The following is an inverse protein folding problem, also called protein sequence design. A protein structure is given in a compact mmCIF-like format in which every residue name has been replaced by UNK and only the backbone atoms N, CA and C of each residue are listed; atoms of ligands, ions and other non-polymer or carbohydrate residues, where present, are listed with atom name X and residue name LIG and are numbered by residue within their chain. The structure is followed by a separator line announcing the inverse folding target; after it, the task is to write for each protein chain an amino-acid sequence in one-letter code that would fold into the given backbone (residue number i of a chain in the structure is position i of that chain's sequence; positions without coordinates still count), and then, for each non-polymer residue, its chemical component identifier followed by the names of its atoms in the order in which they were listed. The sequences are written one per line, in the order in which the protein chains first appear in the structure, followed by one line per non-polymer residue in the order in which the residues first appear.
data_IF_337158317178
#
_entry.id   IF_337158317178
#
_cell.length_a   1.000
_cell.length_b   1.000
_cell.length_c   1.000
_cell.angle_alpha   90.00
_cell.angle_beta   90.00
_cell.angle_gamma   90.00
#
_symmetry.space_group_name_H-M   'P 1'
#
loop_
_entity.id
_entity.type
_entity.pdbx_description
1 polymer ?
#
# COMPACT_ATOMS: atom_id res chain seq x y z
N UNK A 1 43.17 50.89 -9.03
CA UNK A 1 43.94 49.52 -9.43
C UNK A 1 42.62 48.84 -8.67
N UNK A 2 41.42 48.06 -9.25
CA UNK A 2 40.62 47.40 -9.21
C UNK A 2 40.85 46.02 -9.19
N UNK A 3 40.90 45.52 -8.20
CA UNK A 3 40.35 43.95 -8.29
C UNK A 3 39.20 43.45 -6.70
N UNK A 4 38.05 42.96 -7.66
CA UNK A 4 36.97 42.86 -7.21
C UNK A 4 36.67 41.24 -7.44
N UNK A 5 37.44 40.47 -6.82
CA UNK A 5 37.38 38.89 -7.28
C UNK A 5 35.96 38.47 -7.04
N UNK A 6 35.09 38.55 -8.14
CA UNK A 6 33.55 37.60 -8.40
C UNK A 6 33.68 36.13 -6.81
N UNK A 7 33.32 36.26 -6.18
CA UNK A 7 33.13 35.03 -5.57
C UNK A 7 31.67 34.37 -5.74
N UNK A 8 31.96 33.28 -6.66
CA UNK A 8 30.72 32.25 -6.88
C UNK A 8 30.46 31.59 -6.12
N UNK A 9 29.29 32.02 -5.17
CA UNK A 9 28.79 30.88 -4.18
C UNK A 9 28.12 29.61 -5.25
N UNK A 10 28.95 28.67 -4.87
CA UNK A 10 28.20 27.77 -5.15
C UNK A 10 26.73 27.06 -4.28
N UNK A 11 25.65 27.00 -5.11
CA UNK A 11 24.59 26.76 -4.21
C UNK A 11 24.52 25.15 -4.33
N UNK A 12 25.18 24.39 -3.69
CA UNK A 12 24.69 23.17 -3.17
C UNK A 12 23.16 22.66 -3.08
N UNK A 13 22.45 22.96 -3.99
CA UNK A 13 21.26 22.37 -3.77
C UNK A 13 21.28 20.60 -2.85
N UNK A 14 20.44 20.54 -2.03
CA UNK A 14 20.34 19.31 -1.03
C UNK A 14 18.98 18.97 -1.98
N UNK A 15 19.44 17.97 -2.86
CA UNK A 15 17.89 17.31 -3.44
C UNK A 15 17.68 16.31 -1.78
N UNK A 16 16.16 16.27 -1.68
CA UNK A 16 15.89 15.75 -0.36
C UNK A 16 15.88 14.36 -0.72
N UNK A 17 16.71 13.40 0.02
CA UNK A 17 16.83 12.24 0.20
C UNK A 17 15.29 11.89 0.42
N UNK A 18 14.97 10.73 -0.69
CA UNK A 18 13.74 10.15 -0.92
C UNK A 18 13.48 9.15 -0.06
N UNK A 19 13.03 9.53 1.28
CA UNK A 19 13.64 8.71 2.38
C UNK A 19 12.28 8.33 2.76
N UNK A 20 12.26 6.89 2.84
CA UNK A 20 11.53 5.74 3.08
C UNK A 20 10.14 5.61 1.76
N UNK A 21 9.90 4.31 1.21
CA UNK A 21 8.99 4.64 0.06
C UNK A 21 7.85 4.14 1.51
N UNK A 22 6.58 5.10 1.39
CA UNK A 22 5.59 5.69 2.15
C UNK A 22 4.58 4.06 1.79
N UNK A 23 4.52 2.90 2.65
CA UNK A 23 3.86 1.85 2.52
C UNK A 23 2.78 1.96 3.78
N UNK A 24 1.52 2.11 2.95
CA UNK A 24 0.65 2.00 3.71
C UNK A 24 0.17 0.62 3.71
N UNK A 25 0.22 -0.54 4.63
CA UNK A 25 0.14 -1.86 5.34
C UNK A 25 -1.23 -1.90 6.01
N UNK A 26 -2.34 -2.89 5.46
CA UNK A 26 -3.49 -2.90 5.95
C UNK A 26 -4.01 -4.41 6.42
N UNK A 27 -4.17 -4.70 7.45
CA UNK A 27 -4.48 -5.98 7.83
C UNK A 27 -5.60 -6.86 8.14
N UNK A 28 -6.12 -7.87 8.10
CA UNK A 28 -7.16 -8.55 8.48
C UNK A 28 -6.73 -10.05 9.17
N UNK A 29 -7.08 -10.45 10.21
CA UNK A 29 -6.70 -11.25 10.72
C UNK A 29 -7.89 -12.27 11.39
N UNK A 30 -8.62 -12.98 10.75
CA UNK A 30 -9.91 -13.98 10.86
C UNK A 30 -9.34 -15.24 11.58
N UNK A 31 -9.99 -16.29 12.28
CA UNK A 31 -9.54 -17.75 12.27
C UNK A 31 -9.53 -18.53 11.55
N UNK A 32 -9.78 -18.13 9.90
CA UNK A 32 -9.73 -19.11 8.99
C UNK A 32 -8.61 -18.35 7.83
N UNK A 33 -7.80 -17.58 7.88
CA UNK A 33 -7.06 -16.55 7.19
C UNK A 33 -6.53 -15.91 7.60
N UNK A 34 -5.46 -14.93 7.39
CA UNK A 34 -4.72 -13.74 7.63
C UNK A 34 -4.60 -13.09 6.20
N UNK A 35 -4.71 -11.60 6.03
CA UNK A 35 -4.58 -11.01 4.38
C UNK A 35 -3.99 -9.81 4.91
N UNK A 36 -3.14 -9.15 4.16
CA UNK A 36 -2.30 -8.15 4.03
C UNK A 36 -2.36 -7.99 2.97
N UNK A 37 -2.65 -6.32 2.89
CA UNK A 37 -2.63 -5.26 1.43
C UNK A 37 -1.31 -4.18 1.80
N UNK A 38 -0.61 -4.02 1.13
CA UNK A 38 0.42 -2.82 1.15
C UNK A 38 0.27 -2.18 -0.16
N UNK A 39 0.44 -0.68 -0.32
CA UNK A 39 0.21 0.06 -1.26
C UNK A 39 1.37 1.10 -0.91
N UNK A 40 2.01 0.97 -1.67
CA UNK A 40 3.22 1.90 -2.36
C UNK A 40 2.54 3.33 -3.16
N UNK A 41 3.92 4.16 -2.34
CA UNK A 41 3.22 5.29 -3.31
C UNK A 41 3.38 5.62 -4.90
N UNK A 42 4.29 4.74 -5.50
CA UNK A 42 4.11 4.27 -6.90
C UNK A 42 2.97 3.32 -7.59
N UNK A 43 2.21 3.62 -6.75
CA UNK A 43 0.77 2.99 -7.37
C UNK A 43 1.15 1.40 -7.32
N UNK A 44 2.46 0.37 -7.10
CA UNK A 44 1.92 -0.71 -6.91
C UNK A 44 1.54 -1.16 -5.85
N UNK A 45 0.92 -2.53 -5.45
CA UNK A 45 0.82 -3.26 -4.46
C UNK A 45 0.96 -4.42 -4.11
N UNK A 46 0.81 -5.28 -2.94
CA UNK A 46 1.22 -6.71 -2.56
C UNK A 46 -0.30 -7.13 -1.21
N UNK A 47 -0.53 -8.43 -2.08
CA UNK A 47 -1.67 -8.63 -1.27
C UNK A 47 -0.76 -9.80 -0.75
N UNK A 48 -1.00 -10.33 0.40
CA UNK A 48 -0.29 -11.47 1.20
C UNK A 48 -1.44 -12.72 1.74
N UNK A 49 -1.43 -13.36 1.32
CA UNK A 49 -2.76 -14.52 2.17
C UNK A 49 -2.00 -15.27 2.77
N UNK A 50 -2.45 -15.98 3.95
CA UNK A 50 -2.09 -17.13 5.02
C UNK A 50 -3.33 -17.76 5.12
N UNK A 51 -3.61 -18.65 4.45
CA UNK A 51 -4.46 -19.90 5.07
C UNK A 51 -4.38 -20.67 6.06
N UNK A 52 -4.63 -20.17 7.21
CA UNK A 52 -4.27 -21.28 8.80
C UNK A 52 -4.55 -22.73 8.83
N UNK A 53 -5.45 -23.41 7.89
CA UNK A 53 -5.83 -24.22 7.94
C UNK A 53 -4.80 -25.47 7.11
N UNK A 54 -4.27 -24.84 6.18
CA UNK A 54 -3.37 -25.64 5.68
C UNK A 54 -1.47 -24.99 5.56
N UNK A 55 -1.45 -23.71 6.28
CA UNK A 55 -0.38 -22.78 6.39
C UNK A 55 0.13 -22.43 5.23
N UNK A 56 -1.22 -22.40 4.22
CA UNK A 56 -0.41 -22.30 2.73
C UNK A 56 -0.15 -20.89 2.24
N UNK A 57 0.14 -20.02 1.79
CA UNK A 57 1.04 -18.58 1.67
C UNK A 57 0.84 -18.37 0.06
N UNK A 58 0.28 -17.08 0.07
CA UNK A 58 -0.13 -16.73 -1.53
C UNK A 58 0.43 -15.32 -1.60
N UNK A 59 0.94 -14.75 -2.43
CA UNK A 59 1.67 -13.58 -2.75
C UNK A 59 1.51 -13.29 -4.04
N UNK A 60 0.45 -11.79 -4.11
CA UNK A 60 0.15 -11.46 -5.69
C UNK A 60 0.87 -10.25 -5.89
N UNK A 61 1.16 -10.22 -6.54
CA UNK A 61 1.31 -8.45 -6.93
C UNK A 61 0.39 -7.72 -8.07
N UNK A 62 -0.27 -6.25 -7.66
CA UNK A 62 -1.08 -5.63 -8.17
C UNK A 62 -0.73 -4.47 -8.19
N UNK A 63 -1.51 -3.66 -9.22
CA UNK A 63 -1.46 -2.22 -9.29
C UNK A 63 -2.49 -1.42 -8.78
N UNK A 64 -2.87 -0.55 -7.79
CA UNK A 64 -3.82 0.42 -7.51
C UNK A 64 -4.28 1.63 -7.94
N UNK A 65 -5.55 2.09 -7.59
CA UNK A 65 -5.88 3.74 -7.89
C UNK A 65 -7.16 3.82 -6.63
N UNK A 66 -6.69 5.46 -6.51
CA UNK A 66 -7.84 6.07 -5.30
C UNK A 66 -8.63 6.72 -5.93
N UNK A 67 -10.01 6.59 -6.14
CA UNK A 67 -10.74 7.22 -6.57
C UNK A 67 -11.91 7.96 -5.43
N UNK A 68 -11.72 9.14 -4.77
CA UNK A 68 -12.58 9.30 -3.71
C UNK A 68 -12.12 8.66 -2.86
N UNK A 69 -13.24 8.08 -1.75
CA UNK A 69 -13.06 6.83 -1.08
C UNK A 69 -12.76 5.68 -1.88
N UNK A 70 -12.80 5.37 -2.76
CA UNK A 70 -13.41 3.79 -3.28
C UNK A 70 -11.63 3.59 -4.21
N UNK A 71 -11.15 2.13 -3.52
CA UNK A 71 -10.20 1.81 -4.06
C UNK A 71 -10.04 0.75 -4.77
N UNK A 72 -9.26 0.86 -5.95
CA UNK A 72 -9.63 -0.02 -6.85
C UNK A 72 -7.87 -1.35 -6.97
N UNK A 73 -8.25 -2.33 -7.20
CA UNK A 73 -6.86 -3.20 -7.47
C UNK A 73 -7.19 -3.79 -8.68
N UNK A 74 -5.81 -3.89 -8.99
CA UNK A 74 -5.39 -4.98 -10.33
C UNK A 74 -4.46 -5.84 -10.11
N UNK A 75 -4.93 -7.44 -9.77
CA UNK A 75 -3.61 -8.10 -9.46
C UNK A 75 -3.05 -8.16 -11.48
N UNK A 76 -1.83 -8.58 -11.15
CA UNK A 76 -1.59 -8.97 -12.96
C UNK A 76 -1.95 -10.24 -13.51
N UNK A 77 -2.71 -10.40 -14.68
CA UNK A 77 -3.23 -12.22 -14.75
C UNK A 77 -4.56 -12.43 -14.65
N UNK A 78 -5.09 -11.60 -13.54
CA UNK A 78 -6.72 -12.20 -13.93
C UNK A 78 -7.26 -11.10 -13.76
N UNK A 79 -8.62 -11.88 -14.67
CA UNK A 79 -9.65 -10.74 -15.70
C UNK A 79 -10.54 -10.04 -14.35
N UNK A 80 -10.93 -9.13 -15.24
CA UNK A 80 -12.17 -8.37 -14.30
C UNK A 80 -13.08 -9.10 -13.94
N UNK A 81 -13.75 -8.24 -12.15
CA UNK A 81 -14.58 -9.61 -11.99
C UNK A 81 -14.52 -10.54 -11.49
N UNK A 82 -13.06 -11.26 -11.17
CA UNK A 82 -12.70 -12.37 -10.89
C UNK A 82 -11.47 -11.58 -9.58
N UNK A 83 -11.31 -12.58 -8.58
CA UNK A 83 -10.30 -12.83 -7.47
C UNK A 83 -10.73 -11.18 -6.91
N UNK A 84 -8.99 -10.60 -6.61
CA UNK A 84 -9.35 -9.95 -5.91
C UNK A 84 -9.67 -8.35 -7.04
N UNK A 85 -9.73 -8.62 -7.96
CA UNK A 85 -10.10 -7.47 -9.31
C UNK A 85 -11.75 -7.62 -9.18
N UNK A 86 -12.40 -8.50 -8.15
CA UNK A 86 -13.96 -8.57 -8.74
C UNK A 86 -14.58 -7.54 -7.08
N UNK A 87 -13.15 -7.20 -6.17
CA UNK A 87 -13.45 -6.41 -5.00
C UNK A 87 -14.11 -4.97 -4.85
N UNK A 88 -15.10 -4.65 -4.93
CA UNK A 88 -15.44 -3.44 -4.02
C UNK A 88 -14.66 -2.74 -2.61
N UNK A 89 -13.80 -1.81 -2.57
CA UNK A 89 -12.56 -2.01 -1.24
C UNK A 89 -13.23 -0.17 -1.29
N UNK A 90 -13.27 0.29 -0.32
CA UNK A 90 -13.79 1.82 0.23
C UNK A 90 -12.58 2.07 1.73
N UNK A 91 -11.87 2.91 1.59
CA UNK A 91 -11.01 3.80 2.37
C UNK A 91 -11.76 4.43 3.55
N UNK A 92 -11.79 4.34 4.97
CA UNK A 92 -12.92 5.35 5.63
C UNK A 92 -11.36 5.63 6.27
N UNK A 93 -11.07 7.21 5.55
CA UNK A 93 -10.43 8.24 6.24
C UNK A 93 -10.17 8.63 7.62
N UNK A 94 -11.33 8.47 8.55
CA UNK A 94 -11.96 8.56 9.68
C UNK A 94 -10.83 7.61 10.92
N UNK A 95 -11.65 5.75 10.44
CA UNK A 95 -10.63 4.48 11.83
C UNK A 95 -8.99 4.51 10.36
N UNK A 96 -8.90 5.15 9.45
CA UNK A 96 -7.51 4.74 8.55
C UNK A 96 -7.57 3.50 8.10
N UNK A 97 -8.99 2.89 7.78
CA UNK A 97 -8.86 1.46 7.32
C UNK A 97 -9.42 0.62 5.68
N UNK A 98 -9.61 -0.18 5.28
CA UNK A 98 -10.09 -0.64 3.81
C UNK A 98 -11.29 -1.50 4.82
N UNK A 99 -12.51 -1.09 3.97
CA UNK A 99 -13.51 -2.10 4.18
C UNK A 99 -14.02 -2.44 2.43
N UNK A 100 -13.86 -3.74 2.53
CA UNK A 100 -13.53 -4.99 1.98
C UNK A 100 -15.02 -5.56 1.49
N UNK A 101 -15.72 -4.62 0.63
CA UNK A 101 -16.83 -5.04 0.47
C UNK A 101 -18.05 -6.42 -0.28
N UNK A 102 -18.88 -7.01 0.20
CA UNK A 102 -18.86 -8.47 -0.68
C UNK A 102 -20.25 -9.03 0.01
N UNK A 103 -20.92 -10.22 0.14
CA UNK A 103 -21.38 -10.67 0.90
C UNK A 103 -21.36 -11.20 2.68
N UNK A 104 -19.72 -11.11 3.22
CA UNK A 104 -19.54 -10.82 3.92
C UNK A 104 -18.49 -9.51 4.58
N UNK A 105 -18.53 -8.20 4.26
CA UNK A 105 -18.00 -6.93 4.43
C UNK A 105 -16.64 -7.55 5.53
N UNK A 106 -15.19 -6.95 5.17
CA UNK A 106 -14.83 -6.81 6.33
C UNK A 106 -13.25 -5.81 6.25
N UNK A 107 -13.16 -5.48 7.33
CA UNK A 107 -12.61 -4.02 7.68
C UNK A 107 -10.89 -4.58 7.57
N UNK A 108 -10.19 -4.15 6.72
CA UNK A 108 -8.78 -4.26 7.30
C UNK A 108 -8.19 -2.59 7.88
N UNK A 109 -7.35 -3.11 9.39
CA UNK A 109 -6.86 -2.10 9.83
C UNK A 109 -5.65 -1.37 9.69
N UNK A 110 -5.43 -0.34 9.49
CA UNK A 110 -4.14 -0.22 9.17
C UNK A 110 -3.09 -0.84 10.29
N UNK A 111 -1.97 -1.16 9.54
CA UNK A 111 -0.78 -1.87 10.55
C UNK A 111 0.09 -0.99 10.92
N UNK A 112 0.65 -0.83 12.23
CA UNK A 112 1.88 0.21 12.49
C UNK A 112 2.93 0.05 11.20
N UNK A 113 3.85 1.45 11.04
CA UNK A 113 4.61 1.34 10.17
C UNK A 113 6.13 0.95 10.67
N UNK A 114 6.56 -0.16 10.26
CA UNK A 114 8.18 -1.13 10.69
C UNK A 114 7.99 -2.15 11.51
N UNK A 115 6.46 -2.99 11.75
CA UNK A 115 6.14 -4.16 11.89
C UNK A 115 6.67 -4.93 11.49
N UNK A 116 8.00 -5.29 11.48
CA UNK A 116 8.53 -6.59 12.04
C UNK A 116 7.75 -7.23 13.11
N UNK A 117 7.18 -8.86 12.79
CA UNK A 117 6.80 -9.82 13.56
C UNK A 117 7.52 -9.98 14.54
N UNK A 118 6.97 -9.50 15.51
CA UNK A 118 7.55 -10.09 17.01
C UNK A 118 7.14 -11.68 16.92
#
# INVERSE_FOLDING_TARGET
MRRHLALATLLTALAPVANAADVAAFGLNDPDASVTVELWADRSCRITTLDKATTAVSVMRCTYWIHGSRVRLRVRGEKDGEGFNALEIEHDPQSDALLFHGSNPKLFTRRPRGGEEA
#
